data_IF_980805792868
#
_entry.id   IF_980805792868
#
_cell.length_a   1.000
_cell.length_b   1.000
_cell.length_c   1.000
_cell.angle_alpha   90.00
_cell.angle_beta   90.00
_cell.angle_gamma   90.00
#
_symmetry.space_group_name_H-M   'P 1'
#
loop_
_entity.id
_entity.type
_entity.pdbx_description
1 polymer ?
#
# COMPACT_ATOMS: atom_id res chain seq x y z
N UNK A 1 -18.27 -15.25 6.37
CA UNK A 1 -17.44 -14.17 6.62
C UNK A 1 -16.70 -13.61 6.08
N UNK A 2 -16.36 -13.37 5.13
CA UNK A 2 -14.84 -14.10 4.13
C UNK A 2 -14.63 -12.79 2.73
N UNK A 3 -14.91 -11.91 3.46
CA UNK A 3 -14.78 -10.61 1.75
C UNK A 3 -14.60 -9.02 2.73
N UNK A 4 -15.11 -8.84 3.24
CA UNK A 4 -15.39 -7.70 3.78
C UNK A 4 -13.83 -7.26 4.96
N UNK A 5 -14.20 -8.69 5.83
CA UNK A 5 -12.76 -8.52 7.04
C UNK A 5 -11.41 -8.67 6.36
N UNK A 6 -11.67 -9.74 4.82
CA UNK A 6 -10.29 -9.68 4.61
C UNK A 6 -10.19 -8.66 3.48
N UNK A 7 -10.53 -7.58 2.71
CA UNK A 7 -10.17 -6.39 2.17
C UNK A 7 -9.64 -5.66 3.57
N UNK A 8 -10.54 -5.68 4.43
CA UNK A 8 -10.04 -4.68 5.59
C UNK A 8 -8.87 -4.90 6.45
N UNK A 9 -8.04 -6.09 6.83
CA UNK A 9 -7.38 -6.50 6.85
C UNK A 9 -5.78 -6.21 5.70
N UNK A 10 -6.09 -6.96 4.91
CA UNK A 10 -5.34 -6.54 3.75
C UNK A 10 -5.07 -5.14 3.37
N UNK A 11 -5.93 -4.32 3.74
CA UNK A 11 -5.62 -2.74 3.31
C UNK A 11 -5.17 -2.05 4.34
N UNK A 12 -5.61 -2.62 5.90
CA UNK A 12 -4.34 -2.25 6.76
C UNK A 12 -3.32 -2.66 6.89
N UNK A 13 -2.78 -3.51 6.09
CA UNK A 13 -1.23 -3.94 6.26
C UNK A 13 -0.56 -3.93 4.66
N UNK A 14 -1.37 -3.29 4.14
CA UNK A 14 -1.07 -2.28 2.88
C UNK A 14 -0.54 -0.88 3.36
N UNK A 15 -1.10 -0.34 3.95
CA UNK A 15 -1.31 1.23 4.28
C UNK A 15 -0.29 1.32 5.01
N UNK A 16 0.09 0.56 6.39
CA UNK A 16 0.95 0.35 7.54
C UNK A 16 2.20 0.14 6.87
N UNK A 17 2.52 -0.64 5.54
CA UNK A 17 3.53 -0.81 4.90
C UNK A 17 3.79 0.71 4.20
N UNK A 18 2.45 0.72 3.08
CA UNK A 18 3.18 2.40 2.81
C UNK A 18 3.58 3.38 3.84
N UNK A 19 2.78 3.65 4.75
CA UNK A 19 3.29 4.71 5.92
C UNK A 19 4.52 4.77 6.49
N UNK A 20 4.91 3.04 7.03
CA UNK A 20 6.58 2.80 6.86
C UNK A 20 7.46 3.03 6.32
N UNK A 21 7.48 3.23 4.68
CA UNK A 21 7.63 3.79 3.76
C UNK A 21 8.44 4.98 3.54
N UNK A 22 6.73 5.91 3.72
CA UNK A 22 7.06 6.92 3.75
C UNK A 22 7.70 7.53 4.52
N UNK A 23 7.55 7.02 6.21
CA UNK A 23 8.37 7.41 7.11
C UNK A 23 9.77 7.37 7.13
N UNK A 24 10.65 6.07 6.93
CA UNK A 24 11.79 6.43 5.88
C UNK A 24 12.55 6.91 5.12
N UNK A 25 11.56 7.51 4.08
CA UNK A 25 11.71 8.85 2.91
C UNK A 25 11.90 10.00 3.89
N UNK A 26 11.02 9.98 4.65
CA UNK A 26 10.99 11.53 5.64
C UNK A 26 12.35 11.46 6.32
N UNK A 27 12.42 10.59 7.00
CA UNK A 27 13.82 10.54 8.23
C UNK A 27 15.16 10.74 7.33
N UNK A 28 15.22 10.07 6.04
CA UNK A 28 16.04 10.43 4.99
C UNK A 28 16.52 11.20 4.79
N UNK A 29 15.87 12.44 4.47
CA UNK A 29 15.28 13.71 3.62
C UNK A 29 15.31 14.82 5.12
N UNK A 30 15.46 14.33 6.49
CA UNK A 30 15.55 15.11 7.69
C UNK A 30 17.20 15.20 7.99
N UNK A 31 18.07 13.82 7.24
CA UNK A 31 19.48 13.54 7.34
C UNK A 31 20.04 14.26 6.51
N UNK A 32 19.19 14.66 5.59
CA UNK A 32 19.85 15.45 4.11
C UNK A 32 20.04 14.06 2.97
N UNK A 33 20.12 13.27 3.72
CA UNK A 33 20.50 11.05 2.64
C UNK A 33 19.76 11.42 1.36
N UNK A 34 19.36 12.26 0.55
CA UNK A 34 18.72 12.36 -0.30
C UNK A 34 19.19 11.96 -1.97
N UNK A 35 20.43 10.79 -1.75
CA UNK A 35 20.66 10.51 -2.50
C UNK A 35 21.35 9.11 -2.32
N UNK A 36 22.18 8.48 -3.42
CA UNK A 36 22.56 7.46 -3.16
C UNK A 36 22.00 5.77 -2.53
N UNK A 37 22.85 4.80 -2.10
CA UNK A 37 22.06 3.51 -2.05
C UNK A 37 20.68 3.64 -0.87
N UNK A 38 21.22 3.89 0.63
CA UNK A 38 19.79 4.68 1.16
C UNK A 38 19.13 4.80 0.97
N UNK A 39 19.11 6.04 0.23
CA UNK A 39 17.71 6.92 -0.52
C UNK A 39 17.04 6.16 -1.49
N UNK A 40 17.83 5.28 -2.69
CA UNK A 40 17.39 4.27 -3.76
C UNK A 40 16.87 3.28 -3.28
N UNK A 41 16.93 2.83 -2.34
CA UNK A 41 16.31 1.29 -1.26
C UNK A 41 15.11 1.54 -0.69
N UNK A 42 15.02 2.94 -0.38
CA UNK A 42 13.71 3.40 0.76
C UNK A 42 12.60 3.99 0.00
N UNK A 43 13.40 4.55 -1.59
CA UNK A 43 12.41 5.34 -2.88
C UNK A 43 11.78 4.08 -3.59
N UNK A 44 12.73 2.68 -3.70
CA UNK A 44 12.09 1.54 -4.16
C UNK A 44 11.42 1.03 -3.47
N UNK A 45 11.38 0.36 -2.17
CA UNK A 45 10.46 0.37 -1.09
C UNK A 45 9.35 1.37 -1.24
N UNK A 46 9.38 2.37 -1.27
CA UNK A 46 7.92 2.79 -1.25
C UNK A 46 6.93 2.94 -2.43
N UNK A 47 8.06 2.64 -3.72
CA UNK A 47 7.18 2.57 -4.81
C UNK A 47 6.32 1.28 -4.57
N UNK A 48 6.90 0.19 -4.33
CA UNK A 48 6.90 -1.41 -4.11
C UNK A 48 5.22 -1.41 -3.49
N UNK A 49 5.10 -0.42 -2.09
CA UNK A 49 4.21 -0.28 -1.38
C UNK A 49 3.44 0.42 -2.02
N UNK A 50 3.19 1.51 -2.89
CA UNK A 50 2.52 2.36 -3.67
C UNK A 50 1.63 1.26 -4.59
N UNK A 51 2.93 0.54 -5.59
CA UNK A 51 2.37 -0.42 -6.96
C UNK A 51 0.77 -1.60 -6.29
N UNK A 52 1.73 -1.75 -5.11
CA UNK A 52 0.88 -2.95 -3.91
C UNK A 52 -0.27 -2.72 -3.61
N UNK A 53 -0.81 -1.52 -3.18
CA UNK A 53 -1.71 -0.91 -2.88
C UNK A 53 -2.73 -0.91 -3.54
N UNK A 54 -2.22 0.05 -4.81
CA UNK A 54 -2.99 0.55 -6.36
C UNK A 54 -3.47 -0.54 -6.90
N UNK A 55 -2.14 -2.22 -6.95
CA UNK A 55 -2.95 -3.41 -7.57
C UNK A 55 -3.94 -4.00 -6.29
N UNK A 56 -3.97 -3.79 -5.36
CA UNK A 56 -5.30 -4.02 -4.51
C UNK A 56 -6.19 -3.56 -4.85
N UNK A 57 -6.14 -1.81 -4.66
CA UNK A 57 -7.40 -0.96 -5.23
C UNK A 57 -8.08 -1.61 -6.48
N UNK A 58 -7.30 -1.98 -7.52
CA UNK A 58 -8.02 -1.99 -8.61
C UNK A 58 -8.30 -3.64 -9.16
N UNK A 59 -8.00 -4.59 -7.83
CA UNK A 59 -8.67 -5.75 -8.17
C UNK A 59 -10.37 -5.30 -8.10
N UNK A 60 -10.89 -5.93 -9.03
CA UNK A 60 -12.50 -5.80 -9.18
C UNK A 60 -13.33 -6.23 -8.04
N UNK A 61 -13.78 -5.53 -7.16
CA UNK A 61 -14.50 -5.87 -6.09
C UNK A 61 -15.82 -6.61 -6.72
N UNK A 62 -15.75 -8.07 -6.75
CA UNK A 62 -16.27 -8.55 -7.45
C UNK A 62 -17.20 -8.67 -6.39
N UNK A 63 -18.43 -7.85 -5.77
CA UNK A 63 -19.37 -7.59 -4.63
C UNK A 63 -20.41 -7.08 -4.79
N UNK A 64 -20.13 -5.99 -5.83
CA UNK A 64 -20.97 -4.91 -6.35
C UNK A 64 -21.65 -5.25 -7.37
N UNK A 65 -21.28 -7.20 -8.08
CA UNK A 65 -22.83 -7.30 -9.26
C UNK A 65 -23.43 -8.42 -8.88
N UNK A 66 -24.59 -8.42 -8.25
CA UNK A 66 -25.33 -9.13 -7.87
C UNK A 66 -26.69 -8.81 -7.45
N UNK A 67 -27.82 -8.12 -7.74
CA UNK A 67 -28.95 -7.58 -6.93
C UNK A 67 -29.31 -8.87 -6.68
N UNK A 68 -30.25 -9.05 -5.16
CA UNK A 68 -30.97 -10.14 -4.89
C UNK A 68 -32.29 -10.36 -6.05
N UNK A 69 -32.58 -11.51 -6.88
CA UNK A 69 -33.02 -11.47 -7.53
C UNK A 69 -34.58 -12.29 -7.12
N UNK A 70 -35.64 -11.01 -8.00
CA UNK A 70 -36.95 -11.46 -7.40
C UNK A 70 -37.52 -12.99 -7.15
#
# INVERSE_FOLDING_TARGET
>A
MTSFEEFRATSHELLKELDAATIKMMMLVSAKEVSGPFWEDAAQRHHDAVDAWHSFLNIPTDFAASPPLP
#
